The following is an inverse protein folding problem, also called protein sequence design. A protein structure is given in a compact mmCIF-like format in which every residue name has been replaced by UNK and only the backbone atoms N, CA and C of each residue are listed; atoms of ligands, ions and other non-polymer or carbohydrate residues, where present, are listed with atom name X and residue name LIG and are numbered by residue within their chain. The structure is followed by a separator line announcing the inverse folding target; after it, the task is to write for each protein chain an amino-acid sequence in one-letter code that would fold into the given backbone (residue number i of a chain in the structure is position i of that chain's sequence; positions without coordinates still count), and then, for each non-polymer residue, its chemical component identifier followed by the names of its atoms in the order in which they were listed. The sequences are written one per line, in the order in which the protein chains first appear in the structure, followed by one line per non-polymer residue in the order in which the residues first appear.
data_IF_734661901891
#
_entry.id   IF_734661901891
#
_cell.length_a   1.000
_cell.length_b   1.000
_cell.length_c   1.000
_cell.angle_alpha   90.00
_cell.angle_beta   90.00
_cell.angle_gamma   90.00
#
_symmetry.space_group_name_H-M   'P 1'
#
loop_
_entity.id
_entity.type
_entity.pdbx_description
1 polymer ?
#
# COMPACT_ATOMS: atom_id res chain seq x y z
N UNK A 1 25.18 29.68 -49.65
CA UNK A 1 25.58 28.84 -48.62
C UNK A 1 23.91 29.34 -47.75
N UNK A 2 23.29 27.84 -47.46
CA UNK A 2 22.15 27.81 -47.37
C UNK A 2 22.60 26.44 -46.06
N UNK A 3 22.71 26.43 -45.08
CA UNK A 3 22.68 25.01 -44.52
C UNK A 3 21.68 24.61 -43.88
N UNK A 4 21.49 23.16 -44.45
CA UNK A 4 20.37 22.54 -43.60
C UNK A 4 20.80 22.00 -42.55
N UNK A 5 19.66 22.35 -41.38
CA UNK A 5 19.12 21.93 -40.50
C UNK A 5 19.00 20.43 -40.28
N UNK A 6 19.49 19.18 -39.74
CA UNK A 6 19.16 18.15 -39.67
C UNK A 6 18.25 17.98 -38.19
N UNK A 7 17.04 18.06 -38.33
CA UNK A 7 16.15 17.31 -37.50
C UNK A 7 16.57 16.01 -36.30
N UNK A 8 17.46 15.83 -35.90
CA UNK A 8 17.27 14.77 -34.90
C UNK A 8 16.09 14.31 -34.65
N UNK A 9 15.73 13.17 -34.48
CA UNK A 9 14.23 12.24 -34.31
C UNK A 9 14.27 11.98 -33.10
N UNK A 10 13.03 11.94 -32.43
CA UNK A 10 13.37 11.49 -30.64
C UNK A 10 13.37 9.96 -30.84
N UNK A 11 13.87 9.54 -30.02
CA UNK A 11 14.56 7.75 -29.82
C UNK A 11 13.36 7.69 -29.55
N UNK A 12 12.44 6.20 -30.00
CA UNK A 12 11.09 5.97 -29.01
C UNK A 12 11.46 5.23 -28.18
N UNK A 13 10.64 6.18 -26.90
CA UNK A 13 10.64 5.50 -25.68
C UNK A 13 10.14 3.96 -25.01
N UNK A 14 10.81 2.96 -24.44
CA UNK A 14 10.27 2.07 -24.71
C UNK A 14 8.89 1.75 -24.02
N UNK A 15 8.19 0.87 -24.56
CA UNK A 15 6.60 0.69 -24.17
C UNK A 15 6.46 0.66 -22.66
N UNK A 16 5.73 1.39 -21.71
CA UNK A 16 5.67 1.72 -20.47
C UNK A 16 5.41 -0.29 -20.18
N UNK A 17 5.87 -0.77 -19.19
CA UNK A 17 5.85 -1.73 -18.81
C UNK A 17 4.90 -1.82 -18.20
N UNK A 18 3.62 -2.90 -18.12
CA UNK A 18 2.68 -2.83 -17.76
C UNK A 18 2.36 -2.88 -15.97
N UNK A 19 2.10 -2.51 -14.98
CA UNK A 19 2.41 -2.63 -13.63
C UNK A 19 1.47 -4.14 -13.04
N UNK A 20 0.98 -5.31 -13.77
CA UNK A 20 0.13 -6.07 -13.59
C UNK A 20 1.42 -7.25 -13.49
N UNK A 21 2.51 -7.19 -14.34
CA UNK A 21 3.02 -8.47 -14.26
C UNK A 21 3.64 -8.88 -12.56
N UNK A 22 4.20 -9.74 -12.38
CA UNK A 22 4.80 -9.90 -10.87
C UNK A 22 6.20 -9.41 -11.22
N UNK A 23 7.19 -8.72 -10.63
CA UNK A 23 8.33 -8.29 -10.82
C UNK A 23 9.41 -10.00 -10.41
N UNK A 24 10.27 -9.85 -11.22
CA UNK A 24 11.35 -11.09 -10.93
C UNK A 24 11.79 -10.89 -9.82
N UNK A 25 12.13 -12.52 -9.39
CA UNK A 25 12.55 -12.71 -7.99
C UNK A 25 13.91 -11.56 -7.51
N UNK A 26 15.06 -11.84 -8.12
CA UNK A 26 15.87 -10.74 -8.41
C UNK A 26 15.57 -9.91 -8.14
N UNK A 27 14.51 -8.94 -8.45
CA UNK A 27 13.88 -7.65 -8.24
C UNK A 27 12.94 -7.61 -7.47
N UNK A 28 12.49 -8.10 -6.63
CA UNK A 28 11.92 -8.82 -5.03
C UNK A 28 13.06 -8.61 -4.36
N UNK A 29 14.25 -9.45 -3.97
CA UNK A 29 15.14 -9.49 -3.44
C UNK A 29 15.95 -7.87 -3.24
N UNK A 30 16.17 -7.77 -4.70
CA UNK A 30 16.66 -6.27 -4.22
C UNK A 30 15.72 -5.46 -3.15
N UNK A 31 14.72 -5.11 -3.21
CA UNK A 31 13.58 -4.30 -3.03
C UNK A 31 13.64 -4.67 -1.50
N UNK A 32 13.75 -6.11 -1.28
CA UNK A 32 13.70 -6.52 0.16
C UNK A 32 14.61 -6.05 1.29
N UNK A 33 15.83 -6.19 0.19
CA UNK A 33 17.43 -6.29 0.90
C UNK A 33 17.32 -4.05 1.52
N UNK A 34 16.96 -3.32 0.14
CA UNK A 34 17.20 -2.32 0.28
C UNK A 34 15.46 -1.86 1.57
N UNK A 35 14.93 -2.04 1.82
CA UNK A 35 13.99 -1.71 2.95
C UNK A 35 14.54 -2.30 4.06
N UNK A 36 15.12 -3.57 3.95
CA UNK A 36 15.94 -3.92 5.29
C UNK A 36 16.98 -2.63 6.16
N UNK A 37 17.91 -2.45 5.19
CA UNK A 37 18.66 -1.80 5.33
C UNK A 37 17.76 -0.40 5.75
N UNK A 38 16.97 0.32 5.23
CA UNK A 38 16.16 1.17 5.85
C UNK A 38 15.17 0.89 6.91
N UNK A 39 15.64 -0.15 7.97
CA UNK A 39 14.94 -0.14 9.14
C UNK A 39 13.71 -1.02 8.78
N UNK A 40 12.81 -1.36 8.17
CA UNK A 40 11.71 -2.24 7.89
C UNK A 40 12.18 -3.38 8.36
N UNK A 41 10.96 -4.35 8.90
CA UNK A 41 11.37 -5.84 8.81
C UNK A 41 10.31 -6.81 7.50
N UNK A 42 11.29 -7.09 7.25
CA UNK A 42 11.01 -7.71 5.36
C UNK A 42 10.81 -9.28 5.27
N UNK A 43 9.57 -9.58 4.86
CA UNK A 43 9.53 -11.33 5.07
C UNK A 43 8.59 -11.39 3.36
N UNK A 44 9.78 -12.33 2.34
CA UNK A 44 9.27 -12.72 1.32
C UNK A 44 8.46 -13.73 1.56
N UNK A 45 6.97 -13.79 1.15
CA UNK A 45 5.89 -14.58 0.81
C UNK A 45 5.70 -14.99 -0.71
N UNK A 46 4.97 -16.65 -0.73
CA UNK A 46 5.30 -17.39 -1.65
C UNK A 46 3.59 -16.53 -2.23
N UNK A 47 2.06 -16.74 -1.07
CA UNK A 47 1.41 -16.32 -1.74
C UNK A 47 0.09 -15.32 -0.63
N UNK A 48 -0.97 -15.18 -0.94
CA UNK A 48 -1.84 -14.69 -0.19
C UNK A 48 -2.32 -15.13 1.42
N UNK A 49 -2.36 -16.96 0.95
CA UNK A 49 -2.48 -17.97 2.24
C UNK A 49 -1.00 -17.58 2.92
N UNK A 50 -0.19 -17.67 2.47
CA UNK A 50 0.81 -17.43 3.52
C UNK A 50 0.76 -16.11 4.17
N UNK A 51 0.62 -14.93 3.64
CA UNK A 51 0.14 -13.85 3.94
C UNK A 51 -0.58 -13.65 5.00
N UNK A 52 -1.89 -14.31 5.06
CA UNK A 52 -2.96 -14.29 5.74
C UNK A 52 -2.57 -15.29 6.99
N UNK A 53 -2.08 -15.79 7.02
CA UNK A 53 -1.64 -16.90 8.33
C UNK A 53 -0.28 -16.27 9.05
N UNK A 54 0.46 -15.56 8.34
CA UNK A 54 1.69 -14.64 8.97
C UNK A 54 1.15 -13.31 9.86
N UNK A 55 -0.04 -12.89 9.01
CA UNK A 55 -0.76 -11.56 9.92
C UNK A 55 -1.30 -11.88 11.07
N UNK A 56 -2.07 -13.02 10.85
CA UNK A 56 -2.40 -13.50 12.38
C UNK A 56 -1.75 -13.90 13.05
N UNK A 57 -0.09 -14.69 13.06
CA UNK A 57 1.04 -14.78 13.94
C UNK A 57 1.31 -13.03 14.56
N UNK A 58 1.71 -12.00 13.41
CA UNK A 58 2.30 -10.82 13.98
C UNK A 58 0.75 -10.19 14.55
N UNK A 59 -0.16 -10.50 15.07
CA UNK A 59 -1.10 -9.33 15.68
C UNK A 59 -1.45 -10.39 16.81
N UNK A 60 -1.24 -9.56 17.93
CA UNK A 60 -1.90 -10.03 19.15
C UNK A 60 -3.66 -9.96 19.27
N UNK A 61 -4.12 -11.14 19.72
CA UNK A 61 -5.63 -11.33 19.89
C UNK A 61 -6.23 -10.06 20.54
N UNK A 62 -7.09 -9.81 20.53
CA UNK A 62 -7.58 -7.86 21.28
C UNK A 62 -6.85 -7.05 20.97
N UNK A 63 -6.19 -6.71 19.97
CA UNK A 63 -5.47 -5.43 19.63
C UNK A 63 -6.59 -4.63 18.91
N UNK A 64 -6.60 -3.58 19.67
CA UNK A 64 -7.30 -2.65 18.03
C UNK A 64 -6.76 -2.30 17.15
N UNK A 65 -7.29 -3.12 15.93
CA UNK A 65 -6.82 -3.12 13.93
C UNK A 65 -7.52 -2.33 13.48
N UNK A 66 -6.55 -1.33 12.34
CA UNK A 66 -7.75 -0.67 11.71
C UNK A 66 -6.93 -1.31 10.60
N UNK A 67 -7.73 -1.87 9.55
CA UNK A 67 -7.67 -2.06 8.01
C UNK A 67 -7.67 -0.77 6.88
N UNK A 68 -6.68 -0.18 6.40
CA UNK A 68 -6.58 0.50 5.32
C UNK A 68 -7.34 -0.06 4.17
N UNK A 69 -8.16 0.68 3.43
CA UNK A 69 -8.80 0.62 2.48
C UNK A 69 -7.62 -0.18 0.93
N UNK A 70 -7.79 -0.99 0.86
CA UNK A 70 -6.70 -1.95 0.05
C UNK A 70 -7.61 -3.19 -0.74
N UNK A 71 -7.33 -3.24 -1.98
CA UNK A 71 -8.14 -4.57 -3.11
C UNK A 71 -6.95 -5.60 -2.44
N UNK A 72 -5.46 -5.41 -2.14
CA UNK A 72 -4.70 -6.32 -1.67
C UNK A 72 -5.11 -7.48 -0.68
N UNK A 73 -5.38 -6.65 0.55
CA UNK A 73 -6.05 -6.71 1.94
C UNK A 73 -7.52 -7.74 1.54
N UNK A 74 -8.56 -6.85 0.52
CA UNK A 74 -9.45 -7.71 0.52
C UNK A 74 -9.39 -8.93 -0.29
N UNK A 75 -8.76 -9.13 -1.80
CA UNK A 75 -8.71 -10.14 -2.38
C UNK A 75 -8.04 -10.98 -2.00
N UNK A 76 -6.96 -11.09 -0.73
CA UNK A 76 -6.22 -12.23 0.17
C UNK A 76 -7.29 -12.82 1.38
N UNK A 77 -8.24 -12.28 1.84
CA UNK A 77 -9.07 -12.46 2.71
C UNK A 77 -8.76 -11.51 4.00
N UNK A 78 -7.72 -11.39 4.08
CA UNK A 78 -6.82 -10.23 5.49
C UNK A 78 -8.21 -9.69 5.77
N UNK A 79 -8.48 -8.63 5.09
CA UNK A 79 -9.87 -7.59 5.26
C UNK A 79 -10.86 -8.36 6.23
N UNK A 80 -11.16 -9.17 5.73
CA UNK A 80 -12.54 -10.01 6.11
C UNK A 80 -12.00 -10.87 7.53
N UNK A 81 -10.90 -11.39 7.35
CA UNK A 81 -10.41 -12.11 8.77
C UNK A 81 -10.24 -11.30 10.21
N UNK A 82 -9.65 -9.73 9.53
CA UNK A 82 -9.69 -8.76 11.13
C UNK A 82 -11.33 -8.20 11.03
N UNK A 83 -11.89 -7.91 10.03
CA UNK A 83 -13.37 -7.37 10.93
C UNK A 83 -14.45 -8.01 10.53
N UNK A 84 -14.23 -9.33 10.70
CA UNK A 84 -15.46 -10.20 10.61
C UNK A 84 -15.10 -11.38 11.76
N UNK A 85 -13.68 -11.46 11.69
CA UNK A 85 -13.54 -12.44 12.39
C UNK A 85 -13.46 -12.97 14.27
N UNK A 86 -13.75 -11.62 14.50
CA UNK A 86 -14.13 -11.37 16.06
C UNK A 86 -12.94 -11.83 17.23
N UNK A 87 -11.71 -12.09 16.49
CA UNK A 87 -10.41 -12.01 17.18
C UNK A 87 -9.89 -10.92 17.89
N UNK A 88 -10.47 -9.96 16.51
CA UNK A 88 -9.35 -8.48 17.23
C UNK A 88 -10.76 -7.18 17.59
N UNK A 89 -10.23 -6.21 18.21
CA UNK A 89 -11.06 -5.07 18.17
C UNK A 89 -10.48 -4.03 16.86
N UNK A 90 -11.58 -4.68 15.95
CA UNK A 90 -11.59 -4.28 15.02
C UNK A 90 -12.26 -2.46 14.42
N UNK A 91 -11.25 -1.63 14.43
CA UNK A 91 -11.79 -0.05 13.94
C UNK A 91 -12.59 -0.02 12.90
N UNK A 92 -12.48 -0.16 11.88
CA UNK A 92 -13.31 -0.35 10.39
C UNK A 92 -14.98 -0.14 10.58
N UNK A 93 -15.72 -1.98 11.16
CA UNK A 93 -16.71 -2.02 11.21
C UNK A 93 -17.21 -1.09 12.49
N UNK A 94 -16.87 -0.72 13.49
CA UNK A 94 -16.82 0.44 14.52
C UNK A 94 -16.91 2.24 14.09
N UNK A 95 -16.11 2.34 13.63
CA UNK A 95 -15.99 3.66 12.48
C UNK A 95 -17.28 3.68 11.73
N UNK A 96 -17.61 2.47 10.54
CA UNK A 96 -18.80 2.29 10.02
C UNK A 96 -20.66 2.56 10.71
N UNK A 97 -20.14 2.16 11.84
CA UNK A 97 -21.33 2.19 12.60
C UNK A 97 -21.47 3.71 13.40
N UNK A 98 -20.66 4.55 13.11
CA UNK A 98 -20.50 6.01 13.88
C UNK A 98 -21.37 6.93 13.15
N UNK A 99 -21.78 7.77 13.80
CA UNK A 99 -22.31 8.99 13.02
C UNK A 99 -21.43 9.85 12.80
N UNK A 100 -21.22 10.55 11.37
CA UNK A 100 -20.07 11.18 11.18
C UNK A 100 -20.35 12.48 11.26
N UNK A 101 -21.23 13.04 11.81
CA UNK A 101 -21.22 14.42 12.09
C UNK A 101 -20.86 14.49 13.63
N UNK A 102 -21.71 13.71 14.56
CA UNK A 102 -21.65 13.72 16.04
C UNK A 102 -20.06 12.86 16.78
N UNK A 103 -19.69 12.04 15.92
CA UNK A 103 -18.57 11.15 15.91
C UNK A 103 -17.07 11.42 15.23
N UNK A 104 -17.07 12.92 14.68
CA UNK A 104 -16.17 13.05 13.33
C UNK A 104 -14.80 13.02 14.71
N UNK A 105 -14.62 13.66 15.81
CA UNK A 105 -13.60 13.99 16.34
C UNK A 105 -12.95 12.24 16.70
N UNK A 106 -13.91 11.09 17.36
CA UNK A 106 -13.10 9.88 17.63
C UNK A 106 -13.06 9.02 16.37
N UNK A 107 -13.85 9.31 15.34
CA UNK A 107 -13.52 8.17 14.25
C UNK A 107 -12.25 8.62 13.61
N UNK A 108 -11.71 9.97 13.55
CA UNK A 108 -10.39 10.54 13.56
C UNK A 108 -9.32 9.70 14.92
N UNK A 109 -9.78 10.09 15.78
CA UNK A 109 -8.84 9.39 16.51
C UNK A 109 -8.28 7.98 16.45
N UNK A 110 -9.83 6.91 16.33
CA UNK A 110 -9.61 5.90 15.97
C UNK A 110 -8.98 5.15 15.17
N UNK A 111 -9.09 5.77 13.61
CA UNK A 111 -7.99 5.65 12.61
C UNK A 111 -6.75 6.39 12.68
N UNK A 112 -6.46 7.14 13.83
CA UNK A 112 -4.92 8.00 13.54
C UNK A 112 -4.06 7.29 14.26
N UNK A 113 -4.75 6.64 15.57
CA UNK A 113 -3.80 5.36 16.40
C UNK A 113 -3.96 4.67 16.95
N UNK A 114 -4.39 3.55 15.99
CA UNK A 114 -4.95 2.20 16.43
C UNK A 114 -3.33 1.68 16.72
N UNK A 115 -3.70 0.55 17.64
CA UNK A 115 -2.66 -0.62 18.26
C UNK A 115 -1.90 -0.93 16.42
N UNK A 116 -2.75 -1.61 15.96
CA UNK A 116 -2.03 -1.98 14.81
C UNK A 116 -2.85 -1.25 13.58
N UNK A 117 -1.74 -0.90 12.38
CA UNK A 117 -2.35 -0.96 11.10
C UNK A 117 -1.89 -1.74 9.98
N UNK A 118 -2.91 -2.21 9.22
CA UNK A 118 -2.42 -2.96 8.58
C UNK A 118 -3.19 -2.59 6.84
N UNK A 119 -2.59 -2.75 5.78
CA UNK A 119 -2.81 -2.87 4.44
C UNK A 119 -1.86 -2.73 3.41
N UNK A 120 -1.77 -1.61 2.14
CA UNK A 120 -1.15 -2.18 1.80
C UNK A 120 -0.34 -0.83 0.72
N UNK A 121 0.47 -0.45 -0.21
CA UNK A 121 1.36 0.31 -0.76
C UNK A 121 0.79 0.62 -2.19
N UNK A 122 1.36 1.69 -2.96
CA UNK A 122 0.82 1.90 -4.56
C UNK A 122 1.89 1.59 -5.08
N UNK A 123 2.97 1.93 -4.16
CA UNK A 123 4.66 1.12 -5.15
C UNK A 123 5.40 0.82 -3.80
N UNK A 124 6.53 -0.15 -4.30
CA UNK A 124 7.60 -0.35 -3.60
C UNK A 124 9.12 -0.03 -4.80
N UNK A 125 9.60 0.77 -4.36
CA UNK A 125 10.76 1.21 -5.13
C UNK A 125 11.85 -0.01 -4.91
N UNK A 126 12.78 -0.44 -5.57
CA UNK A 126 13.97 -1.76 -5.72
C UNK A 126 15.06 -0.62 -4.67
N UNK A 127 14.96 0.86 -4.39
CA UNK A 127 15.51 1.17 -3.51
C UNK A 127 15.16 1.63 -2.42
N UNK A 128 14.06 0.60 -1.73
CA UNK A 128 13.14 0.70 -0.51
C UNK A 128 12.56 1.66 -0.13
N UNK A 129 11.73 2.30 -0.85
CA UNK A 129 10.78 3.14 -0.35
C UNK A 129 9.31 2.78 -1.02
N UNK A 130 8.28 3.25 0.19
CA UNK A 130 6.84 2.93 -0.15
C UNK A 130 6.26 3.83 -0.41
N UNK A 131 5.58 3.92 -1.70
CA UNK A 131 4.60 4.86 -2.01
C UNK A 131 3.13 4.70 -1.40
N UNK A 132 2.49 5.27 -0.82
CA UNK A 132 0.65 5.65 -0.81
C UNK A 132 -0.11 6.43 -1.14
N UNK A 133 -0.48 6.31 -2.03
CA UNK A 133 -1.84 7.76 -2.62
C UNK A 133 -2.97 7.26 -1.30
N UNK A 134 -3.79 8.23 -1.50
CA UNK A 134 -4.63 8.50 -1.01
C UNK A 134 -5.77 9.22 -1.31
N UNK A 135 -7.32 9.37 -1.48
CA UNK A 135 -8.22 10.53 -1.21
C UNK A 135 -8.67 11.24 -0.31
N UNK A 136 -8.88 10.18 1.11
CA UNK A 136 -9.26 10.48 2.24
C UNK A 136 -8.05 11.41 2.94
N UNK A 137 -6.99 10.56 2.74
CA UNK A 137 -5.87 10.56 3.76
C UNK A 137 -6.26 10.03 5.08
N UNK A 138 -7.08 9.29 5.71
CA UNK A 138 -7.49 8.32 6.81
C UNK A 138 -6.35 7.20 7.83
N UNK A 139 -5.52 6.62 6.55
CA UNK A 139 -4.71 5.97 6.71
C UNK A 139 -3.68 6.71 7.36
N UNK A 140 -3.24 8.39 6.33
CA UNK A 140 -1.45 8.63 6.70
C UNK A 140 -1.08 8.76 7.94
N UNK A 141 -1.74 8.96 8.75
CA UNK A 141 -1.73 9.19 10.28
C UNK A 141 -0.98 7.87 10.61
N UNK A 142 -1.58 7.00 10.56
CA UNK A 142 -1.36 5.50 10.81
C UNK A 142 -0.32 5.25 10.54
N UNK A 143 -0.09 4.84 9.22
CA UNK A 143 0.93 4.71 8.31
C UNK A 143 2.32 5.98 9.00
N UNK A 144 2.60 6.79 8.79
CA UNK A 144 3.22 7.86 8.99
C UNK A 144 3.90 7.14 10.33
N UNK A 145 3.23 7.32 11.68
CA UNK A 145 3.48 7.18 12.99
C UNK A 145 2.61 6.96 13.86
N UNK A 146 1.54 7.06 13.69
CA UNK A 146 0.45 7.09 14.54
C UNK A 146 0.15 5.44 15.38
N UNK A 147 0.37 4.46 14.25
CA UNK A 147 -0.24 3.38 15.06
C UNK A 147 1.36 2.77 15.77
N UNK A 148 1.01 2.27 16.59
CA UNK A 148 2.07 0.72 17.18
C UNK A 148 2.95 0.03 16.17
N UNK A 149 2.20 -0.60 15.39
CA UNK A 149 2.83 -1.13 14.43
C UNK A 149 2.01 -1.44 12.94
N UNK A 150 2.79 -0.83 11.77
CA UNK A 150 2.09 -0.91 10.55
C UNK A 150 3.10 -2.12 9.96
N UNK A 151 2.00 -3.01 9.34
CA UNK A 151 1.66 -4.13 8.41
C UNK A 151 1.49 -3.68 6.68
N UNK A 152 2.75 -3.92 6.38
CA UNK A 152 2.15 -3.92 4.59
C UNK A 152 1.86 -4.83 4.10
N UNK A 153 1.07 -5.47 3.06
CA UNK A 153 0.94 -6.36 2.14
C UNK A 153 1.31 -5.97 0.79
N UNK A 154 2.20 -6.54 0.31
CA UNK A 154 2.46 -5.48 -1.10
C UNK A 154 3.11 -7.24 -1.92
N UNK A 155 2.04 -7.10 -3.43
CA UNK A 155 2.34 -8.25 -4.49
C UNK A 155 3.49 -7.71 -5.37
N UNK A 156 4.33 -8.76 -6.28
CA UNK A 156 5.37 -8.29 -6.57
C UNK A 156 5.14 -7.65 -8.24
N UNK A 157 4.10 -6.94 -8.25
CA UNK A 157 4.12 -5.96 -9.47
C UNK A 157 3.84 -4.77 -8.83
N UNK A 158 3.75 -4.62 -7.83
CA UNK A 158 3.91 -3.10 -7.07
C UNK A 158 5.45 -2.76 -6.96
N UNK A 159 6.82 -3.60 -7.32
CA UNK A 159 7.87 -3.46 -7.32
C UNK A 159 8.38 -2.43 -8.47
N UNK A 160 9.00 -1.23 -8.51
CA UNK A 160 9.26 -0.41 -9.70
C UNK A 160 10.66 0.02 -9.28
N UNK A 161 11.29 0.45 -10.06
CA UNK A 161 12.43 0.97 -9.99
C UNK A 161 13.16 2.11 -9.33
N UNK A 162 12.23 3.24 -9.26
CA UNK A 162 12.83 4.48 -8.73
C UNK A 162 11.27 4.88 -8.43
N UNK A 163 11.82 6.11 -7.67
CA UNK A 163 10.13 6.86 -7.31
C UNK A 163 9.42 7.50 -8.37
N UNK A 164 10.31 8.35 -9.70
CA UNK A 164 9.56 8.57 -10.56
C UNK A 164 8.52 7.70 -11.60
N UNK A 165 9.07 6.51 -11.54
CA UNK A 165 7.96 5.01 -11.83
C UNK A 165 7.19 4.68 -10.92
N UNK A 166 7.42 5.06 -9.87
CA UNK A 166 6.15 5.02 -8.39
C UNK A 166 5.03 5.58 -8.38
N UNK A 167 5.31 7.15 -9.07
CA UNK A 167 4.18 7.84 -9.13
C UNK A 167 3.52 7.92 -10.23
N UNK A 168 4.18 7.50 -11.28
CA UNK A 168 3.51 6.85 -12.62
C UNK A 168 2.60 5.85 -12.33
N UNK A 169 3.41 4.94 -11.43
CA UNK A 169 2.47 4.20 -11.38
C UNK A 169 0.91 4.32 -10.38
N UNK A 170 1.20 5.51 -9.70
CA UNK A 170 -0.11 5.61 -9.09
C UNK A 170 -0.94 6.61 -9.79
N UNK A 171 -0.46 7.38 -10.96
CA UNK A 171 -1.36 8.28 -11.35
C UNK A 171 -1.61 7.37 -12.91
N UNK A 172 -0.96 6.99 -13.70
CA UNK A 172 -1.44 5.98 -14.99
C UNK A 172 -1.83 4.31 -14.69
N UNK A 173 -1.93 3.68 -13.46
CA UNK A 173 -2.42 2.55 -12.64
C UNK A 173 -3.60 2.40 -11.74
N UNK A 174 -2.93 2.80 -10.78
CA UNK A 174 -3.68 2.65 -9.69
C UNK A 174 -5.01 3.62 -9.39
N UNK A 175 -4.84 4.82 -10.08
CA UNK A 175 -5.89 6.06 -9.82
C UNK A 175 -7.35 5.24 -11.22
N UNK A 176 -6.43 5.06 -12.24
CA UNK A 176 -7.87 4.55 -13.13
C UNK A 176 -8.53 3.41 -12.30
N UNK A 177 -8.06 2.38 -11.77
CA UNK A 177 -8.82 1.29 -11.32
C UNK A 177 -9.35 1.97 -10.11
N UNK A 178 -9.04 2.13 -9.26
CA UNK A 178 -9.63 3.18 -8.05
C UNK A 178 -10.70 3.71 -8.46
N UNK A 179 -10.38 4.33 -9.34
CA UNK A 179 -11.78 5.49 -9.41
C UNK A 179 -13.30 4.46 -10.51
N UNK A 180 -12.55 3.54 -10.74
CA UNK A 180 -13.72 2.47 -11.85
C UNK A 180 -14.11 1.78 -10.19
N UNK A 181 -13.27 1.51 -9.16
CA UNK A 181 -13.80 0.77 -8.32
C UNK A 181 -14.76 1.81 -7.15
N UNK A 182 -14.78 2.75 -6.80
CA UNK A 182 -15.17 4.07 -6.33
C UNK A 182 -16.27 4.25 -7.07
N UNK A 183 -16.63 5.03 -8.04
CA UNK A 183 -17.62 4.60 -9.13
C UNK A 183 -18.71 4.16 -8.83
N UNK A 184 -18.22 2.85 -9.03
CA UNK A 184 -19.02 1.61 -9.02
C UNK A 184 -19.54 1.70 -7.24
N UNK A 185 -18.63 1.82 -6.32
CA UNK A 185 -19.16 1.44 -4.76
C UNK A 185 -19.93 2.73 -4.25
N UNK A 186 -19.52 4.04 -4.88
CA UNK A 186 -20.51 5.22 -4.36
C UNK A 186 -20.65 6.10 -5.19
N UNK A 187 -21.04 5.89 -6.56
CA UNK A 187 -21.21 6.72 -7.28
C UNK A 187 -20.01 7.98 -8.06
N UNK A 188 -19.03 7.81 -7.51
CA UNK A 188 -17.99 9.46 -7.73
C UNK A 188 -16.49 8.30 -7.99
N UNK A 189 -15.52 9.28 -8.89
CA UNK A 189 -14.31 8.48 -9.24
C UNK A 189 -13.40 9.35 -7.87
N UNK A 190 -12.03 8.23 -7.37
CA UNK A 190 -11.04 8.78 -6.95
C UNK A 190 -10.27 9.94 -7.30
N UNK A 191 -9.43 10.32 -6.46
CA UNK A 191 -8.17 11.50 -6.62
C UNK A 191 -6.57 11.07 -5.63
N UNK A 192 -5.92 11.49 -6.18
CA UNK A 192 -5.02 11.26 -5.42
C UNK A 192 -4.66 12.69 -4.75
N UNK A 193 -5.62 12.87 -3.42
CA UNK A 193 -5.24 13.98 -3.23
C UNK A 193 -4.21 14.29 -2.52
N UNK A 194 -3.52 13.25 -1.65
CA UNK A 194 -2.20 13.10 -0.80
C UNK A 194 -1.29 11.86 -1.35
N UNK A 195 -0.08 12.07 -0.87
CA UNK A 195 1.10 11.21 -1.13
C UNK A 195 1.90 11.06 -0.12
N UNK A 196 2.17 9.93 0.55
CA UNK A 196 3.06 9.58 1.51
C UNK A 196 3.81 8.76 1.05
N UNK A 197 5.41 9.24 1.23
CA UNK A 197 6.48 8.29 0.47
C UNK A 197 7.14 8.05 2.12
N UNK A 198 7.33 6.63 2.42
CA UNK A 198 7.96 6.09 3.78
C UNK A 198 9.59 5.65 2.99
N UNK A 199 10.36 6.62 3.30
CA UNK A 199 11.99 6.09 2.69
C UNK A 199 12.87 4.95 4.39
N UNK A 200 12.44 5.11 4.96
CA UNK A 200 13.02 4.58 6.34
C UNK A 200 11.99 4.36 7.49
N UNK A 201 12.14 3.13 8.22
CA UNK A 201 11.94 2.98 9.47
C UNK A 201 12.47 3.60 10.75
N UNK A 202 12.44 4.15 11.67
CA UNK A 202 13.19 4.71 12.34
C UNK A 202 12.64 3.65 13.97
N UNK A 203 11.93 3.51 14.22
CA UNK A 203 11.81 2.23 15.35
C UNK A 203 11.52 1.09 14.74
N UNK A 204 12.71 0.33 15.62
CA UNK A 204 12.74 -1.02 15.45
C UNK A 204 11.51 -1.88 15.50
N UNK A 205 11.32 -2.97 14.74
CA UNK A 205 10.18 -3.84 14.45
C UNK A 205 8.57 -2.98 14.22
N UNK A 206 8.53 -1.82 14.00
CA UNK A 206 7.52 -0.87 14.11
C UNK A 206 6.53 -1.77 12.69
N UNK A 207 7.40 -1.47 11.54
CA UNK A 207 7.54 -1.41 10.00
C UNK A 207 7.52 -2.22 9.94
N UNK A 208 6.43 -3.92 8.95
CA UNK A 208 6.65 -4.80 8.79
C UNK A 208 5.93 -4.59 7.43
N UNK A 209 6.92 -4.83 6.30
CA UNK A 209 6.77 -5.46 4.59
C UNK A 209 6.48 -7.03 4.86
N UNK A 210 5.31 -7.70 4.30
CA UNK A 210 5.30 -9.22 3.41
C UNK A 210 5.13 -8.50 2.38
N UNK A 211 6.20 -9.27 1.18
CA UNK A 211 6.16 -9.06 -0.10
C UNK A 211 5.92 -10.51 -0.79
N UNK A 212 4.58 -10.28 -1.57
CA UNK A 212 4.49 -11.68 -2.08
C UNK A 212 5.00 -11.76 -3.50
N UNK A 213 5.36 -13.22 -3.81
CA UNK A 213 6.20 -13.53 -4.95
C UNK A 213 4.69 -13.11 -6.17
N UNK A 214 3.85 -13.12 -5.67
CA UNK A 214 2.34 -13.14 -6.49
C UNK A 214 2.29 -12.04 -6.51
N UNK A 215 1.35 -11.70 -7.90
CA UNK A 215 0.51 -10.38 -8.37
C UNK A 215 -0.67 -9.87 -7.65
N UNK A 216 -0.76 -9.17 -6.78
CA UNK A 216 -2.17 -9.07 -5.52
C UNK A 216 -2.63 -7.89 -5.80
N UNK A 217 -3.87 -7.14 -5.89
CA UNK A 217 -4.51 -5.96 -6.23
C UNK A 217 -3.82 -4.49 -6.75
N UNK A 218 -3.75 -3.43 -6.55
CA UNK A 218 -3.32 -2.59 -7.53
C UNK A 218 -2.70 -1.77 -5.78
#
# INVERSE_FOLDING_TARGET
MTAATSATSPTPEPPATPFTEAAPAQRLERAAAALAAHGFTVEILDDAPAARARVKELIPAGAGVFTAASETLRLSGIDDDINAGGRYDAVKPRVLAMDRVTGADDIRRLLAVPDVIVGSVAALTETGSLVIASGSGSQLPAYAGGAARAIWVVGAQKVVPDLDTALRRVEEHCLPLESARTRAAYGWPSAVNRVLVLHAEHLPDRGTVLLLREAIGF
#
